data_IF_956921044112
#
_entry.id   IF_956921044112
#
_cell.length_a   1.000
_cell.length_b   1.000
_cell.length_c   1.000
_cell.angle_alpha   90.00
_cell.angle_beta   90.00
_cell.angle_gamma   90.00
#
_symmetry.space_group_name_H-M   'P 1'
#
loop_
_entity.id
_entity.type
_entity.pdbx_description
1 polymer ?
#
# COMPACT_ATOMS: atom_id res chain seq x y z
N UNK A 1 4.69 6.75 5.06
CA UNK A 1 4.87 5.44 5.20
C UNK A 1 6.58 5.42 4.85
N UNK A 2 7.10 6.55 4.25
CA UNK A 2 8.83 7.01 4.21
C UNK A 2 9.30 5.53 4.47
N UNK A 3 9.02 4.97 2.73
CA UNK A 3 9.48 3.36 2.08
C UNK A 3 9.72 3.97 0.84
N UNK A 4 10.23 2.60 0.38
CA UNK A 4 10.50 2.50 -1.37
C UNK A 4 10.54 1.09 -1.76
N UNK A 5 10.07 1.13 -2.84
CA UNK A 5 9.69 -0.61 -3.09
C UNK A 5 9.03 -1.08 -2.30
N UNK A 6 7.97 -2.59 -2.88
CA UNK A 6 7.29 -3.17 -2.32
C UNK A 6 8.03 -3.85 -1.10
N UNK A 7 8.33 -4.81 -1.84
CA UNK A 7 9.61 -5.71 -0.88
C UNK A 7 10.91 -4.92 -0.44
N UNK A 8 11.67 -4.15 -1.16
CA UNK A 8 12.83 -3.55 -1.04
C UNK A 8 13.04 -2.10 -2.12
N UNK A 9 13.58 -1.68 -2.23
CA UNK A 9 14.01 -0.39 -2.85
C UNK A 9 13.96 -0.50 -3.93
N UNK A 10 15.30 -1.86 -4.12
CA UNK A 10 15.49 -2.62 -5.52
C UNK A 10 14.45 -3.41 -6.48
N UNK A 11 13.58 -4.04 -5.92
CA UNK A 11 12.24 -4.50 -6.20
C UNK A 11 11.48 -3.45 -6.97
N UNK A 12 11.34 -2.12 -7.00
CA UNK A 12 11.18 -1.24 -7.69
C UNK A 12 10.84 -0.98 -9.35
N UNK A 13 12.44 -1.87 -9.78
CA UNK A 13 12.71 -2.23 -11.03
C UNK A 13 12.22 -3.36 -11.75
N UNK A 14 12.00 -3.95 -11.11
CA UNK A 14 11.41 -5.35 -11.74
C UNK A 14 9.41 -5.11 -11.56
N UNK A 15 8.96 -3.97 -11.44
CA UNK A 15 7.66 -3.73 -11.15
C UNK A 15 7.51 -3.90 -12.53
N UNK A 16 6.03 -3.96 -13.03
CA UNK A 16 5.15 -3.91 -14.16
C UNK A 16 5.21 -2.34 -14.49
N UNK A 17 5.01 -1.27 -13.57
CA UNK A 17 5.33 0.07 -13.94
C UNK A 17 6.55 0.51 -14.22
N UNK A 18 6.95 0.19 -13.93
CA UNK A 18 8.65 0.09 -14.15
C UNK A 18 9.25 0.42 -15.75
N UNK A 19 9.00 -0.87 -15.86
CA UNK A 19 9.54 -2.11 -16.88
C UNK A 19 8.16 -1.17 -18.52
N UNK A 20 6.78 -0.78 -17.98
CA UNK A 20 6.05 -0.10 -18.90
C UNK A 20 6.49 0.95 -19.44
N UNK A 21 7.25 1.71 -18.25
CA UNK A 21 7.80 3.50 -19.05
C UNK A 21 8.64 3.38 -19.33
N UNK A 22 9.87 2.42 -18.84
CA UNK A 22 11.10 2.20 -19.14
C UNK A 22 11.69 0.68 -19.80
N UNK A 23 10.72 0.58 -21.20
CA UNK A 23 10.66 -0.94 -21.83
C UNK A 23 12.28 -0.91 -22.40
N UNK A 24 12.36 -2.65 -21.82
CA UNK A 24 13.79 -2.90 -21.96
C UNK A 24 14.23 -2.60 -23.27
N UNK A 25 15.73 -2.10 -23.42
CA UNK A 25 16.00 -2.23 -24.88
C UNK A 25 15.89 -3.19 -25.89
N UNK A 26 15.95 -3.60 -27.02
CA UNK A 26 15.94 -5.30 -27.16
C UNK A 26 17.17 -5.74 -28.02
N UNK A 27 17.93 -4.19 -27.71
CA UNK A 27 19.75 -4.69 -28.31
C UNK A 27 20.28 -5.06 -26.53
N UNK A 28 19.67 -4.76 -25.88
CA UNK A 28 20.58 -4.50 -24.76
C UNK A 28 19.31 -5.19 -23.44
N UNK A 29 18.49 -6.50 -24.15
CA UNK A 29 17.99 -7.30 -23.38
C UNK A 29 18.97 -8.28 -22.84
N UNK A 30 20.08 -7.98 -22.06
CA UNK A 30 20.86 -8.29 -21.38
C UNK A 30 20.08 -8.02 -19.95
N UNK A 31 19.75 -8.66 -19.15
CA UNK A 31 20.16 -8.84 -17.72
C UNK A 31 21.31 -8.75 -17.20
N UNK A 32 21.66 -7.06 -17.14
CA UNK A 32 22.76 -6.21 -16.91
C UNK A 32 22.54 -5.16 -15.70
N UNK A 33 21.52 -4.34 -16.64
CA UNK A 33 21.11 -2.99 -15.97
C UNK A 33 20.30 -3.46 -14.88
N UNK A 34 19.62 -4.50 -14.70
CA UNK A 34 18.68 -4.97 -13.44
C UNK A 34 19.32 -5.93 -12.61
N UNK A 35 19.99 -6.79 -12.67
CA UNK A 35 21.06 -7.78 -11.94
C UNK A 35 22.18 -6.64 -11.67
N UNK A 36 22.56 -5.48 -12.23
CA UNK A 36 23.45 -4.88 -11.41
C UNK A 36 22.98 -3.69 -9.77
N UNK A 37 21.20 -3.77 -9.74
CA UNK A 37 20.40 -2.95 -9.23
C UNK A 37 20.62 -1.43 -9.81
N UNK A 38 21.04 -1.14 -10.89
CA UNK A 38 21.43 0.33 -11.37
C UNK A 38 19.83 0.93 -12.13
N UNK A 39 19.71 1.74 -11.65
CA UNK A 39 17.81 2.34 -12.31
C UNK A 39 17.59 3.55 -11.45
N UNK A 40 16.11 4.14 -11.90
CA UNK A 40 15.68 5.06 -11.34
C UNK A 40 14.73 4.80 -10.46
N UNK A 41 13.85 5.46 -9.35
CA UNK A 41 12.72 5.33 -8.73
C UNK A 41 12.01 6.59 -8.73
N UNK A 42 10.94 6.72 -8.10
CA UNK A 42 10.05 7.40 -7.93
C UNK A 42 10.72 8.78 -6.81
N UNK A 43 10.09 9.70 -7.25
CA UNK A 43 10.98 11.08 -6.40
C UNK A 43 10.03 10.97 -4.74
N UNK A 44 9.08 10.04 -4.73
CA UNK A 44 7.88 9.73 -3.68
C UNK A 44 9.18 8.49 -2.63
N UNK A 45 9.95 8.07 -3.26
CA UNK A 45 11.34 7.03 -2.47
C UNK A 45 12.52 8.09 -2.05
N UNK A 46 12.47 9.02 -2.04
CA UNK A 46 13.42 10.11 -1.76
C UNK A 46 13.13 10.66 -0.34
N UNK A 47 14.50 10.53 0.35
CA UNK A 47 13.97 10.84 1.75
C UNK A 47 14.63 12.68 1.69
N UNK A 48 14.12 13.76 2.69
CA UNK A 48 14.55 14.71 3.25
C UNK A 48 16.10 15.18 2.46
N UNK A 49 16.77 14.38 2.69
CA UNK A 49 17.93 14.99 2.57
C UNK A 49 18.23 14.33 1.01
N UNK A 50 17.96 13.49 0.79
CA UNK A 50 17.60 12.86 -1.16
C UNK A 50 17.22 14.12 -1.85
N UNK A 51 16.05 14.86 -1.24
CA UNK A 51 15.24 16.43 -2.26
C UNK A 51 15.76 17.02 -2.30
N UNK A 52 17.19 17.39 -0.90
CA UNK A 52 17.87 18.62 -0.78
C UNK A 52 19.12 18.41 -1.48
N UNK A 53 19.47 16.89 -2.00
CA UNK A 53 20.98 17.13 -1.82
C UNK A 53 20.73 17.02 -3.77
N UNK A 54 19.25 16.21 -4.09
CA UNK A 54 19.32 16.08 -6.08
C UNK A 54 17.80 17.16 -6.38
N UNK A 55 17.56 17.61 -7.03
CA UNK A 55 16.20 18.52 -7.41
C UNK A 55 15.59 17.22 -7.61
N UNK A 56 16.06 16.59 -8.55
CA UNK A 56 15.50 15.30 -9.74
C UNK A 56 15.79 13.86 -9.02
N UNK A 57 15.96 13.84 -7.28
CA UNK A 57 16.39 12.23 -6.20
C UNK A 57 15.07 11.06 -7.27
N UNK A 58 16.24 10.23 -7.45
CA UNK A 58 15.32 9.13 -8.00
C UNK A 58 15.22 9.09 -9.09
N UNK A 59 15.10 10.06 -10.12
CA UNK A 59 14.85 9.99 -11.73
C UNK A 59 15.91 10.16 -12.17
N UNK A 60 17.26 10.76 -12.22
CA UNK A 60 18.68 10.71 -12.82
C UNK A 60 19.30 9.65 -12.32
N UNK A 61 19.12 8.80 -11.53
CA UNK A 61 20.17 8.14 -10.89
C UNK A 61 20.85 6.75 -11.84
N UNK A 62 19.77 6.33 -13.01
CA UNK A 62 20.19 5.46 -13.72
C UNK A 62 21.44 6.35 -14.81
N UNK A 63 20.85 7.64 -15.23
CA UNK A 63 22.28 8.09 -15.78
C UNK A 63 23.43 8.90 -15.15
N UNK A 64 23.63 8.04 -13.55
CA UNK A 64 24.93 8.38 -12.77
C UNK A 64 25.65 7.28 -13.01
N UNK A 65 25.20 5.73 -13.54
CA UNK A 65 25.36 4.53 -13.59
C UNK A 65 25.69 3.66 -11.94
N UNK A 66 25.35 4.27 -11.27
CA UNK A 66 25.32 3.73 -9.39
C UNK A 66 23.98 2.96 -9.64
N UNK A 67 24.57 1.65 -8.75
CA UNK A 67 23.42 1.16 -8.31
C UNK A 67 22.79 1.66 -6.98
N UNK A 68 21.16 1.64 -6.66
CA UNK A 68 20.48 1.89 -5.61
C UNK A 68 21.08 1.99 -4.56
N UNK A 69 21.91 0.91 -4.11
CA UNK A 69 21.82 0.36 -2.90
C UNK A 69 23.55 1.44 -2.51
N UNK A 70 24.19 2.06 -3.40
CA UNK A 70 25.07 3.05 -3.42
C UNK A 70 24.19 4.66 -2.69
N UNK A 71 22.68 4.39 -2.83
CA UNK A 71 22.22 5.85 -1.95
C UNK A 71 21.77 5.26 -0.82
N UNK A 72 21.88 3.89 -0.13
CA UNK A 72 21.04 3.36 0.61
C UNK A 72 22.00 3.00 1.91
N UNK A 73 22.02 3.78 3.11
CA UNK A 73 22.88 3.91 4.29
C UNK A 73 22.00 2.76 5.08
N UNK A 74 22.63 1.64 5.20
CA UNK A 74 21.89 0.51 5.99
C UNK A 74 21.80 0.49 7.49
N UNK A 75 22.92 1.34 7.74
CA UNK A 75 24.17 2.03 9.42
C UNK A 75 23.29 2.92 9.55
N UNK A 76 23.23 4.09 9.12
CA UNK A 76 22.69 5.24 9.11
C UNK A 76 21.64 5.48 7.96
N UNK A 77 20.08 4.99 8.81
CA UNK A 77 18.97 5.69 7.62
C UNK A 77 18.66 7.25 7.54
N UNK A 78 19.22 8.05 8.23
CA UNK A 78 18.89 9.03 7.99
C UNK A 78 20.20 10.30 7.22
N UNK A 79 21.16 9.27 6.95
CA UNK A 79 22.61 9.90 5.72
C UNK A 79 21.77 9.41 4.52
N UNK A 80 20.53 8.33 4.39
CA UNK A 80 19.85 7.56 2.97
C UNK A 80 20.17 8.80 2.15
N UNK A 81 19.33 8.46 0.92
CA UNK A 81 19.20 9.55 -0.15
C UNK A 81 17.50 9.05 -0.31
N UNK A 82 17.57 7.67 -0.40
CA UNK A 82 16.01 6.76 -0.48
C UNK A 82 15.81 6.13 0.71
N UNK A 83 14.47 5.82 0.84
CA UNK A 83 14.08 5.37 2.24
C UNK A 83 14.45 3.86 1.76
N UNK A 84 15.24 3.21 2.79
CA UNK A 84 15.86 1.71 2.68
C UNK A 84 14.94 0.92 3.37
N UNK A 85 13.39 1.43 3.90
CA UNK A 85 12.41 0.06 4.17
C UNK A 85 11.65 0.13 3.36
N UNK A 86 11.04 -0.98 3.71
CA UNK A 86 10.20 -1.92 2.85
C UNK A 86 8.63 -1.14 2.61
N UNK A 87 7.74 -0.91 1.73
CA UNK A 87 6.42 -0.37 2.08
C UNK A 87 5.63 -1.47 2.72
N UNK A 88 5.72 -2.98 2.66
CA UNK A 88 5.29 -3.89 2.88
C UNK A 88 5.36 -3.68 4.53
N UNK A 89 6.60 -3.46 5.04
CA UNK A 89 6.69 -3.72 6.16
C UNK A 89 6.04 -2.48 6.66
N UNK A 90 6.34 -1.33 6.49
CA UNK A 90 5.50 0.01 7.30
C UNK A 90 4.48 -0.14 7.28
N UNK A 91 3.58 -0.70 6.04
CA UNK A 91 2.21 -0.86 6.24
C UNK A 91 1.50 -1.86 7.45
N UNK A 92 2.67 -3.35 7.49
CA UNK A 92 2.35 -3.96 8.67
C UNK A 92 2.53 -3.40 9.51
N UNK A 93 3.30 -2.89 10.17
CA UNK A 93 3.88 -2.15 10.90
C UNK A 93 3.13 -1.34 11.43
N UNK A 94 2.26 -0.22 10.80
CA UNK A 94 1.28 0.57 10.85
C UNK A 94 -0.17 -0.39 11.09
N UNK A 95 -0.27 -1.52 10.90
CA UNK A 95 -1.91 -2.24 11.03
C UNK A 95 -1.71 -3.08 12.61
N UNK A 96 -0.16 -3.30 12.70
CA UNK A 96 0.30 -3.85 13.95
C UNK A 96 -0.01 -2.51 14.91
N UNK A 97 0.50 -1.64 14.83
CA UNK A 97 0.35 -0.82 16.22
C UNK A 97 -1.17 -0.20 16.37
N UNK A 98 -2.11 -0.13 14.97
CA UNK A 98 -3.47 0.34 14.99
C UNK A 98 -4.28 -0.91 14.88
N UNK A 99 -3.93 -2.40 15.64
CA UNK A 99 -4.51 -3.74 15.61
C UNK A 99 -5.76 -3.48 16.36
N UNK A 100 -5.58 -3.06 17.95
CA UNK A 100 -6.48 -2.49 18.59
C UNK A 100 -7.84 -1.69 18.43
N UNK A 101 -7.19 -0.42 17.59
CA UNK A 101 -8.06 -0.25 16.94
C UNK A 101 -8.94 -0.83 15.83
N UNK A 102 -8.69 -1.24 15.24
CA UNK A 102 -9.57 -1.98 14.12
C UNK A 102 -10.01 -2.94 14.61
N UNK A 103 -9.60 -3.77 15.35
CA UNK A 103 -10.53 -4.86 16.00
C UNK A 103 -11.40 -4.20 17.09
N UNK A 104 -11.47 -2.89 17.06
CA UNK A 104 -12.78 -2.54 18.43
C UNK A 104 -13.69 -1.89 16.71
N UNK A 105 -13.09 -1.16 16.14
CA UNK A 105 -14.28 -1.12 14.98
C UNK A 105 -14.75 -2.17 14.38
N UNK A 106 -14.16 -3.68 13.84
CA UNK A 106 -14.79 -4.90 13.32
C UNK A 106 -15.70 -5.42 14.70
N UNK A 107 -15.35 -5.26 15.72
CA UNK A 107 -16.35 -5.95 16.79
C UNK A 107 -17.29 -4.85 16.91
N UNK A 108 -17.43 -3.58 16.68
CA UNK A 108 -18.78 -2.53 16.68
C UNK A 108 -19.57 -2.83 15.54
N UNK A 109 -18.83 -2.78 14.46
CA UNK A 109 -19.73 -3.17 13.20
C UNK A 109 -20.55 -4.37 13.36
N UNK A 110 -20.06 -5.24 13.90
CA UNK A 110 -20.63 -6.75 13.66
C UNK A 110 -21.87 -6.60 14.80
N UNK A 111 -21.63 -5.89 16.04
CA UNK A 111 -22.46 -5.62 16.83
C UNK A 111 -23.66 -5.16 16.08
N UNK A 112 -23.39 -4.10 15.29
CA UNK A 112 -24.50 -3.32 14.94
C UNK A 112 -25.10 -4.19 13.19
N UNK A 113 -24.63 -5.26 13.00
CA UNK A 113 -25.14 -6.11 11.82
C UNK A 113 -25.83 -7.30 12.63
N UNK A 114 -25.82 -7.64 13.96
CA UNK A 114 -26.93 -8.27 14.87
C UNK A 114 -27.81 -7.63 15.03
N UNK A 115 -27.81 -6.39 15.40
CA UNK A 115 -29.26 -5.87 15.49
C UNK A 115 -29.68 -5.34 14.70
N UNK A 116 -29.04 -5.02 13.33
CA UNK A 116 -30.01 -5.15 12.27
C UNK A 116 -30.42 -6.33 11.84
N UNK A 117 -30.17 -7.47 12.01
CA UNK A 117 -30.95 -8.47 11.27
C UNK A 117 -32.00 -9.30 12.45
N UNK A 118 -31.84 -8.62 13.81
CA UNK A 118 -32.87 -9.07 14.86
C UNK A 118 -34.37 -8.10 14.47
N UNK A 119 -33.95 -6.70 14.17
CA UNK A 119 -35.06 -5.73 13.86
C UNK A 119 -35.27 -6.25 12.67
N UNK A 120 -34.69 -6.44 11.36
CA UNK A 120 -35.61 -6.97 10.44
C UNK A 120 -36.40 -7.87 10.32
N UNK A 121 -36.27 -9.29 11.32
CA UNK A 121 -37.10 -10.10 11.21
C UNK A 121 -38.34 -9.87 12.42
N UNK A 122 -38.11 -9.10 13.63
CA UNK A 122 -39.44 -8.49 14.39
C UNK A 122 -40.54 -7.27 13.11
N UNK A 123 -39.80 -6.67 11.74
CA UNK A 123 -40.52 -5.58 11.19
C UNK A 123 -40.90 -6.67 10.51
N UNK A 124 -40.52 -7.70 9.73
CA UNK A 124 -40.77 -8.78 8.54
C UNK A 124 -42.63 -9.13 10.03
N UNK A 125 -42.18 -9.81 11.17
CA UNK A 125 -43.33 -10.43 11.92
C UNK A 125 -44.20 -9.64 12.28
N UNK A 126 -44.10 -8.26 12.51
CA UNK A 126 -45.43 -7.42 12.37
C UNK A 126 -46.15 -6.78 11.14
N UNK A 127 -45.02 -6.55 10.16
CA UNK A 127 -45.92 -6.56 9.38
C UNK A 127 -46.98 -7.90 8.78
N UNK A 128 -45.98 -8.96 9.25
CA UNK A 128 -47.36 -10.14 8.41
C UNK A 128 -48.32 -10.04 9.59
N UNK A 129 -48.20 -9.78 10.74
CA UNK A 129 -49.35 -9.92 11.80
C UNK A 129 -50.37 -8.67 11.23
N UNK A 130 -50.02 -7.52 11.10
CA UNK A 130 -50.78 -6.64 10.44
C UNK A 130 -51.69 -6.82 8.81
N UNK A 131 -50.76 -7.67 8.54
CA UNK A 131 -51.30 -7.99 6.92
C UNK A 131 -52.77 -9.20 7.39
N UNK A 132 -52.46 -9.82 8.39
CA UNK A 132 -53.58 -10.42 8.45
C UNK A 132 -54.39 -10.12 9.89
N UNK A 133 -54.35 -9.14 10.29
CA UNK A 133 -55.04 -8.54 10.96
C UNK A 133 -56.31 -7.62 10.48
N UNK A 134 -55.77 -7.08 9.44
CA UNK A 134 -56.70 -6.21 8.24
C UNK A 134 -57.68 -7.44 7.58
N UNK A 135 -57.09 -8.39 7.07
CA UNK A 135 -58.08 -9.49 6.51
C UNK A 135 -58.95 -10.45 6.95
N UNK A 136 -58.55 -10.67 8.29
CA UNK A 136 -59.90 -10.69 9.64
C UNK A 136 -60.53 -9.90 9.50
N UNK A 137 -60.55 -8.63 9.82
CA UNK A 137 -61.47 -8.06 9.36
C UNK A 137 -62.46 -7.36 8.18
N UNK A 138 -62.10 -7.92 7.22
CA UNK A 138 -62.65 -7.84 5.69
C UNK A 138 -63.79 -9.33 5.86
N UNK A 139 -63.32 -9.73 5.69
CA UNK A 139 -64.40 -11.32 6.17
C UNK A 139 -65.30 -11.39 7.94
#
# INVERSE_FOLDING_TARGET
FQCCGARSYTNWLESAYFQTENPPDPEFASVGSLADGVGSVPSSCCTAKGKRAYKDCGLNFASTGAALHTFVDAKNPEESLIHAKACNDALFEYFDDRSNLIIAIAVGVGCIELVAMVLTMLLCCCINNDKNASKNRYY
#
